data_IF_605420419825
#
_entry.id   IF_605420419825
#
_cell.length_a   1.000
_cell.length_b   1.000
_cell.length_c   1.000
_cell.angle_alpha   90.00
_cell.angle_beta   90.00
_cell.angle_gamma   90.00
#
_symmetry.space_group_name_H-M   'P 1'
#
loop_
_entity.id
_entity.type
_entity.pdbx_description
1 polymer ?
#
# COMPACT_ATOMS: atom_id res chain seq x y z
N UNK A 1 14.26 11.35 20.96
CA UNK A 1 12.88 11.66 19.75
C UNK A 1 12.97 13.20 19.52
N UNK A 2 13.16 13.22 18.22
CA UNK A 2 13.06 14.46 17.61
C UNK A 2 11.93 14.93 17.66
N UNK A 3 11.11 16.03 18.22
CA UNK A 3 9.78 16.56 18.07
C UNK A 3 9.91 17.36 16.96
N UNK A 4 10.57 17.40 15.89
CA UNK A 4 10.39 18.56 14.66
C UNK A 4 9.95 17.26 13.66
N UNK A 5 10.56 15.96 13.47
CA UNK A 5 10.25 15.03 12.96
C UNK A 5 9.32 13.78 13.37
N UNK A 6 7.72 14.05 13.15
CA UNK A 6 6.93 13.49 13.76
C UNK A 6 6.67 12.14 12.70
N UNK A 7 6.87 10.99 13.35
CA UNK A 7 6.20 9.83 12.48
C UNK A 7 4.91 9.60 11.99
N UNK A 8 4.11 10.48 12.56
CA UNK A 8 2.60 10.44 12.20
C UNK A 8 2.46 10.94 10.94
N UNK A 9 3.32 11.92 10.16
CA UNK A 9 3.23 12.13 9.43
C UNK A 9 3.57 11.13 8.32
N UNK A 10 4.60 10.54 8.94
CA UNK A 10 4.72 9.31 7.52
C UNK A 10 3.57 7.94 7.61
N UNK A 11 2.82 7.65 8.89
CA UNK A 11 1.29 7.40 8.64
C UNK A 11 0.43 7.88 7.68
N UNK A 12 -0.11 9.22 8.27
CA UNK A 12 -0.79 10.17 7.55
C UNK A 12 -0.27 10.23 6.23
N UNK A 13 0.83 10.51 5.61
CA UNK A 13 1.53 9.97 4.33
C UNK A 13 0.84 8.24 3.35
N UNK A 14 1.20 7.33 4.23
CA UNK A 14 1.06 6.38 4.22
C UNK A 14 -0.67 6.46 3.75
N UNK A 15 -1.34 6.51 4.96
CA UNK A 15 -2.96 6.24 4.70
C UNK A 15 -3.17 7.47 3.03
N UNK A 16 -2.40 8.60 3.06
CA UNK A 16 -2.92 9.32 1.77
C UNK A 16 -2.93 8.31 0.74
N UNK A 17 -1.62 7.58 0.28
CA UNK A 17 -1.19 6.94 -0.71
C UNK A 17 -2.16 5.73 -0.85
N UNK A 18 -2.90 5.45 0.32
CA UNK A 18 -3.64 3.65 0.42
C UNK A 18 -5.26 4.16 0.18
N UNK A 19 -5.46 5.76 0.19
CA UNK A 19 -6.86 6.21 -0.31
C UNK A 19 -7.65 6.29 -1.72
N UNK A 20 -8.78 6.17 -2.10
CA UNK A 20 -9.32 6.38 -3.13
C UNK A 20 -8.88 4.75 -3.81
N UNK A 21 -9.75 3.51 -2.91
CA UNK A 21 -9.51 2.08 -3.52
C UNK A 21 -8.12 1.85 -4.12
N UNK A 22 -6.54 2.25 -3.38
CA UNK A 22 -5.16 2.11 -3.77
C UNK A 22 -4.95 2.35 -4.84
N UNK A 23 -5.55 3.32 -5.29
CA UNK A 23 -5.64 4.35 -6.38
C UNK A 23 -3.84 4.66 -7.04
N UNK A 24 -3.45 4.72 -6.08
CA UNK A 24 -1.83 4.96 -6.41
C UNK A 24 -0.87 3.58 -6.54
N UNK A 25 -1.40 2.57 -5.96
CA UNK A 25 -1.08 1.28 -6.50
C UNK A 25 -1.26 1.20 -8.08
N UNK A 26 -2.93 1.21 -8.16
CA UNK A 26 -3.27 0.78 -9.38
C UNK A 26 -2.54 1.51 -10.82
N UNK A 27 -2.59 3.04 -10.37
CA UNK A 27 -1.54 4.01 -11.39
C UNK A 27 -0.33 3.56 -11.56
N UNK A 28 0.55 3.40 -10.56
CA UNK A 28 2.15 3.21 -10.56
C UNK A 28 2.36 1.71 -10.82
N UNK A 29 1.75 0.84 -10.35
CA UNK A 29 1.55 -0.66 -11.30
C UNK A 29 2.08 -1.10 -12.48
N UNK A 30 3.26 -0.87 -13.18
CA UNK A 30 2.86 -1.66 -14.53
C UNK A 30 3.85 -3.04 -14.42
N UNK A 31 2.94 -4.05 -14.47
CA UNK A 31 3.55 -5.41 -14.28
C UNK A 31 3.68 -5.98 -15.87
N UNK A 32 3.23 -6.04 -16.42
CA UNK A 32 3.30 -6.29 -18.08
C UNK A 32 2.48 -5.46 -19.16
N UNK A 33 3.06 -4.35 -19.85
CA UNK A 33 2.81 -4.67 -21.04
C UNK A 33 2.84 -5.34 -22.68
N UNK A 34 2.00 -5.16 -23.28
CA UNK A 34 1.84 -6.70 -24.48
C UNK A 34 3.51 -7.51 -24.41
N UNK A 35 3.72 -8.95 -24.24
CA UNK A 35 4.84 -9.52 -24.76
C UNK A 35 5.82 -9.08 -25.15
N UNK A 36 6.49 -9.18 -24.05
CA UNK A 36 8.25 -8.87 -24.01
C UNK A 36 8.86 -7.42 -23.32
N UNK A 37 8.34 -6.81 -22.54
CA UNK A 37 8.77 -5.89 -22.17
C UNK A 37 8.57 -5.86 -20.45
N UNK A 38 9.34 -6.23 -19.61
CA UNK A 38 9.15 -5.60 -18.12
C UNK A 38 8.79 -4.32 -17.95
N UNK A 39 7.54 -4.12 -17.20
CA UNK A 39 6.93 -2.72 -17.06
C UNK A 39 7.88 -2.27 -15.70
N UNK A 40 7.22 -0.46 -15.63
CA UNK A 40 8.33 0.26 -14.70
C UNK A 40 6.88 -0.08 -13.32
N UNK A 41 7.97 -0.68 -12.22
CA UNK A 41 6.97 -1.08 -10.93
C UNK A 41 7.84 0.47 -9.82
N UNK A 42 6.77 1.42 -10.00
CA UNK A 42 6.84 2.53 -9.67
C UNK A 42 6.59 2.22 -7.56
N UNK A 43 5.39 1.75 -7.79
CA UNK A 43 4.84 1.51 -6.89
C UNK A 43 5.59 1.25 -5.52
N UNK A 44 6.33 -0.31 -5.65
CA UNK A 44 7.53 -0.75 -4.92
C UNK A 44 8.51 0.31 -4.17
N UNK A 45 8.97 1.27 -5.39
CA UNK A 45 9.40 2.47 -5.06
C UNK A 45 9.05 2.72 -3.89
N UNK A 46 7.96 3.17 -3.89
CA UNK A 46 6.94 4.51 -3.16
C UNK A 46 6.46 3.17 -1.74
N UNK A 47 6.84 2.16 -1.90
CA UNK A 47 6.70 1.32 -0.64
C UNK A 47 7.73 1.52 -0.29
N UNK A 48 8.81 1.42 -0.95
CA UNK A 48 9.96 0.91 -0.10
C UNK A 48 10.73 2.38 0.65
N UNK A 49 10.21 3.71 -0.04
CA UNK A 49 10.26 4.71 0.63
C UNK A 49 9.29 5.19 2.07
N UNK A 50 8.49 4.72 2.42
CA UNK A 50 7.71 4.70 3.23
C UNK A 50 7.72 4.01 4.17
N UNK A 51 8.33 3.06 3.92
CA UNK A 51 9.43 1.98 4.95
C UNK A 51 10.44 2.60 5.50
N UNK A 52 11.47 3.02 4.93
CA UNK A 52 12.90 3.92 5.40
C UNK A 52 12.27 4.72 5.70
N UNK A 53 11.12 5.58 5.78
CA UNK A 53 10.73 6.88 6.37
C UNK A 53 10.32 6.18 7.74
N UNK A 54 9.51 5.33 7.62
CA UNK A 54 8.58 4.85 8.76
C UNK A 54 10.08 4.34 10.19
N UNK A 55 11.03 3.43 9.24
CA UNK A 55 12.14 3.38 10.53
C UNK A 55 13.03 4.37 10.96
N UNK A 56 13.22 5.23 9.78
CA UNK A 56 14.57 6.21 10.25
C UNK A 56 13.49 7.88 11.37
N UNK A 57 12.28 7.68 10.79
CA UNK A 57 11.56 8.69 11.93
C UNK A 57 11.42 8.53 13.31
N UNK A 58 11.57 6.89 13.14
CA UNK A 58 11.33 6.36 14.80
C UNK A 58 12.66 6.43 15.40
N UNK A 59 13.57 6.11 14.63
CA UNK A 59 14.78 5.65 15.26
C UNK A 59 16.05 6.89 15.10
N UNK A 60 15.35 7.79 14.35
CA UNK A 60 16.33 9.19 14.64
C UNK A 60 16.68 9.99 16.01
N UNK A 61 17.85 10.05 16.31
CA UNK A 61 18.06 10.57 17.84
C UNK A 61 19.20 11.85 17.68
N UNK A 62 19.11 13.20 18.68
CA UNK A 62 20.30 13.91 18.18
C UNK A 62 21.51 13.04 19.15
N UNK A 63 22.40 13.15 18.63
CA UNK A 63 23.95 12.49 18.96
C UNK A 63 24.29 12.98 20.43
N UNK A 64 24.67 12.10 21.00
CA UNK A 64 25.22 12.69 22.80
C UNK A 64 26.91 12.47 22.71
N UNK A 65 27.07 13.23 24.03
CA UNK A 65 28.51 13.16 24.21
C UNK A 65 28.52 12.23 25.00
N UNK A 66 29.56 11.41 25.13
CA UNK A 66 30.29 10.21 25.77
C UNK A 66 31.47 10.52 25.81
N UNK A 67 31.99 9.75 27.14
CA UNK A 67 33.13 9.83 27.80
C UNK A 67 34.23 9.32 26.48
N UNK A 68 33.70 8.39 26.21
CA UNK A 68 34.34 7.82 24.53
C UNK A 68 34.03 8.27 23.60
N UNK A 69 34.67 9.04 22.91
CA UNK A 69 35.12 9.87 21.58
C UNK A 69 34.57 8.95 20.52
N UNK A 70 34.89 7.86 20.82
CA UNK A 70 34.52 6.87 19.36
C UNK A 70 32.63 6.33 19.22
N UNK A 71 32.19 6.73 20.66
CA UNK A 71 30.77 6.40 20.52
C UNK A 71 29.98 7.66 20.26
N UNK A 72 30.62 8.69 20.83
CA UNK A 72 30.32 10.26 19.94
C UNK A 72 30.24 10.00 18.50
N UNK A 73 31.33 9.85 17.74
CA UNK A 73 31.87 9.94 16.49
C UNK A 73 30.59 9.21 15.60
N UNK A 74 30.26 7.38 16.26
CA UNK A 74 29.82 6.80 15.94
C UNK A 74 27.97 6.96 16.06
N UNK A 75 27.38 7.83 17.05
CA UNK A 75 26.54 8.36 16.92
C UNK A 75 26.01 9.25 16.27
N UNK A 76 27.23 9.85 15.84
CA UNK A 76 26.60 11.26 15.04
C UNK A 76 26.97 10.51 13.82
N UNK A 77 27.64 9.71 13.34
CA UNK A 77 28.00 8.94 11.97
C UNK A 77 26.44 8.15 12.03
N UNK A 78 25.62 7.28 12.86
CA UNK A 78 24.11 6.98 12.48
C UNK A 78 23.20 8.24 12.63
N UNK A 79 23.43 9.09 12.91
CA UNK A 79 22.34 10.39 12.65
C UNK A 79 22.62 11.71 11.47
N UNK A 80 23.98 11.34 11.01
CA UNK A 80 23.77 11.72 9.59
C UNK A 80 23.20 10.38 8.21
N UNK A 81 23.56 9.28 8.94
CA UNK A 81 23.08 8.17 8.00
C UNK A 81 21.43 7.61 7.76
N UNK A 82 20.74 8.45 9.24
CA UNK A 82 19.76 8.38 9.62
C UNK A 82 18.75 9.79 8.64
N UNK A 83 19.57 11.11 8.58
CA UNK A 83 18.72 12.14 8.16
C UNK A 83 19.00 11.22 6.60
N UNK A 84 20.21 11.00 6.06
CA UNK A 84 20.08 10.33 4.51
C UNK A 84 19.43 9.54 4.21
N UNK A 85 18.47 8.98 4.57
CA UNK A 85 17.59 7.64 4.68
C UNK A 85 16.22 8.79 4.31
N UNK A 86 15.99 9.50 5.25
CA UNK A 86 15.02 10.19 4.97
C UNK A 86 15.04 11.26 4.23
N UNK A 87 16.26 11.59 3.70
CA UNK A 87 16.31 12.67 2.67
C UNK A 87 16.01 11.71 1.29
N UNK A 88 17.09 10.74 1.14
CA UNK A 88 16.63 10.21 -0.09
C UNK A 88 15.20 9.33 -0.30
N UNK A 89 14.29 9.46 0.40
CA UNK A 89 13.34 8.40 0.68
C UNK A 89 12.12 9.49 0.20
N UNK A 90 12.42 10.96 0.59
CA UNK A 90 11.36 11.95 0.30
C UNK A 90 11.70 12.21 -1.08
N UNK A 91 13.12 12.76 -1.67
CA UNK A 91 13.10 12.72 -2.79
C UNK A 91 13.13 11.98 -3.99
N UNK A 92 12.97 10.36 -3.72
CA UNK A 92 12.63 9.53 -4.56
C UNK A 92 11.03 9.74 -4.48
N UNK A 93 10.23 9.93 -3.51
CA UNK A 93 9.20 9.83 -3.57
C UNK A 93 8.50 11.07 -4.57
N UNK A 94 9.43 12.29 -4.36
CA UNK A 94 9.29 13.37 -5.01
C UNK A 94 9.65 13.15 -6.63
N UNK A 95 10.44 12.23 -6.39
CA UNK A 95 11.17 11.32 -8.42
C UNK A 95 9.82 10.49 -9.04
N UNK A 96 8.88 9.89 -7.99
CA UNK A 96 7.99 9.08 -8.20
C UNK A 96 6.65 9.81 -8.79
N UNK A 97 6.13 10.51 -7.69
CA UNK A 97 4.78 11.37 -7.81
C UNK A 97 5.08 12.47 -8.39
N UNK A 98 5.94 13.31 -7.99
CA UNK A 98 6.34 14.61 -8.72
C UNK A 98 6.09 14.34 -9.99
N UNK A 99 6.85 13.74 -10.94
CA UNK A 99 6.88 13.50 -12.32
C UNK A 99 5.76 13.09 -13.10
N UNK A 100 5.13 12.20 -12.15
CA UNK A 100 3.65 12.30 -12.90
C UNK A 100 2.55 13.22 -12.94
N UNK A 101 3.26 14.06 -11.67
CA UNK A 101 2.28 15.87 -11.90
C UNK A 101 2.66 16.63 -12.47
N UNK A 102 4.23 16.51 -12.51
CA UNK A 102 5.34 17.54 -13.58
C UNK A 102 5.26 18.58 -12.62
N UNK A 103 5.54 18.23 -10.87
CA UNK A 103 5.80 19.29 -10.27
C UNK A 103 7.23 18.83 -9.42
N UNK A 104 8.07 19.64 -9.05
CA UNK A 104 9.50 19.31 -8.96
C UNK A 104 9.63 19.01 -7.31
N UNK A 105 11.02 18.84 -6.60
CA UNK A 105 11.57 18.75 -4.59
C UNK A 105 11.23 20.16 -4.88
N UNK A 106 10.36 20.96 -4.21
CA UNK A 106 10.78 22.24 -3.68
C UNK A 106 12.25 22.60 -3.69
N UNK A 107 13.29 22.24 -2.76
CA UNK A 107 14.07 22.68 -1.96
C UNK A 107 15.24 21.70 -2.53
N UNK A 108 14.78 21.89 -4.14
CA UNK A 108 16.55 20.87 -4.71
C UNK A 108 17.43 22.20 -4.94
N UNK A 109 17.55 23.30 -5.30
CA UNK A 109 18.29 24.39 -5.15
C UNK A 109 18.26 25.29 -4.18
N UNK A 110 17.73 24.80 -3.05
CA UNK A 110 17.52 25.46 -1.85
C UNK A 110 19.30 25.63 -1.30
N UNK A 111 19.49 27.06 -0.53
CA UNK A 111 20.46 27.08 -0.10
C UNK A 111 20.57 27.91 1.40
N UNK A 112 19.38 27.84 1.61
CA UNK A 112 18.72 28.87 2.93
C UNK A 112 19.56 28.27 4.12
N UNK A 113 19.71 27.25 4.52
CA UNK A 113 20.26 26.74 5.70
C UNK A 113 21.80 26.83 6.06
N UNK A 114 22.64 26.59 4.81
CA UNK A 114 24.28 26.29 5.24
C UNK A 114 24.92 27.31 4.79
N UNK A 115 24.64 27.80 3.38
CA UNK A 115 25.21 28.95 2.75
C UNK A 115 26.73 28.66 2.60
N UNK A 116 27.20 27.64 2.45
CA UNK A 116 28.33 27.05 2.25
C UNK A 116 28.75 27.04 0.62
N UNK A 117 30.42 27.31 0.68
CA UNK A 117 31.41 27.36 -0.84
C UNK A 117 32.35 26.11 -0.09
N UNK A 118 31.85 25.10 -1.17
CA UNK A 118 33.11 24.40 -1.18
C UNK A 118 33.64 24.08 -2.19
N UNK A 119 35.17 23.71 -2.15
CA UNK A 119 35.62 23.81 -3.30
C UNK A 119 35.68 24.19 -4.69
N UNK A 120 35.56 25.66 -4.39
CA UNK A 120 35.23 26.87 -5.09
C UNK A 120 34.06 27.53 -5.48
N UNK A 121 33.24 26.73 -5.32
CA UNK A 121 31.93 26.40 -5.54
C UNK A 121 30.80 26.81 -4.30
N UNK A 122 29.68 27.31 -5.35
CA UNK A 122 28.46 27.55 -4.41
C UNK A 122 27.69 26.57 -4.04
N UNK A 123 27.50 25.72 -3.29
CA UNK A 123 26.73 24.61 -3.03
C UNK A 123 25.25 24.33 -2.70
N UNK A 124 24.30 23.79 -2.88
CA UNK A 124 22.95 23.69 -2.71
C UNK A 124 23.37 23.07 -0.84
N UNK A 125 21.92 23.01 -0.32
CA UNK A 125 22.27 22.58 0.89
C UNK A 125 22.06 21.02 0.79
N UNK A 126 21.41 20.11 -0.30
CA UNK A 126 21.66 18.93 -0.69
C UNK A 126 23.21 18.44 -0.80
N UNK A 127 23.33 19.14 -1.71
CA UNK A 127 24.82 19.57 -2.65
C UNK A 127 25.80 19.28 -1.16
N UNK A 128 25.78 20.14 -0.36
CA UNK A 128 26.50 20.28 0.82
C UNK A 128 26.25 19.39 1.89
N UNK A 129 25.06 18.84 1.85
CA UNK A 129 24.51 17.44 2.56
C UNK A 129 25.11 16.36 2.20
N UNK A 130 25.77 16.39 1.06
CA UNK A 130 26.35 15.08 0.50
C UNK A 130 27.87 15.47 0.89
N UNK A 131 28.33 16.08 0.96
CA UNK A 131 29.63 16.48 1.61
C UNK A 131 30.19 16.38 3.04
N UNK A 132 29.11 16.36 3.46
CA UNK A 132 28.68 16.29 5.16
C UNK A 132 29.17 14.85 5.36
N UNK A 133 28.09 14.12 4.00
CA UNK A 133 27.89 12.54 4.69
C UNK A 133 29.13 11.83 4.50
N UNK A 134 29.90 12.41 3.00
CA UNK A 134 31.22 11.75 2.63
C UNK A 134 31.99 11.87 4.09
N UNK A 135 32.38 13.20 4.48
CA UNK A 135 33.25 13.15 5.21
C UNK A 135 33.16 13.33 6.75
N UNK A 136 31.54 12.62 7.31
CA UNK A 136 31.51 12.57 8.79
C UNK A 136 30.77 11.03 8.89
N UNK A 137 30.94 10.24 8.24
CA UNK A 137 31.30 8.84 8.45
C UNK A 137 30.69 7.64 7.06
N UNK A 138 30.62 8.20 6.35
CA UNK A 138 30.05 6.93 4.80
C UNK A 138 31.31 6.74 3.98
N UNK A 139 32.05 7.68 3.85
CA UNK A 139 33.10 7.58 2.55
C UNK A 139 34.66 8.12 3.57
N UNK A 140 34.61 8.76 4.63
CA UNK A 140 36.00 9.25 5.53
C UNK A 140 36.88 8.69 5.09
N UNK A 141 37.46 7.21 4.55
CA UNK A 141 38.55 6.76 4.31
C UNK A 141 39.07 6.95 2.97
N UNK A 142 38.28 6.82 1.55
CA UNK A 142 38.38 6.57 0.37
C UNK A 142 37.72 8.05 -0.47
N UNK A 143 37.32 9.21 0.09
CA UNK A 143 36.77 10.18 -0.23
C UNK A 143 36.69 10.32 -1.66
N UNK A 144 35.12 10.97 -2.30
CA UNK A 144 35.24 10.72 -3.80
C UNK A 144 36.43 11.50 -4.30
N UNK A 145 37.51 10.86 -5.35
CA UNK A 145 37.56 11.97 -5.65
C UNK A 145 37.34 12.65 -6.87
N UNK A 146 37.78 14.15 -6.29
CA UNK A 146 37.22 15.67 -7.11
C UNK A 146 38.28 15.89 -7.78
N UNK A 147 37.59 16.46 -8.92
CA UNK A 147 38.48 17.20 -10.30
C UNK A 147 38.67 18.43 -9.89
N UNK A 148 39.60 18.66 -9.09
CA UNK A 148 39.68 20.43 -8.94
C UNK A 148 40.93 21.08 -9.78
N UNK A 149 39.91 22.27 -10.28
CA UNK A 149 41.09 23.16 -11.22
C UNK A 149 41.83 23.81 -10.07
N UNK A 150 43.74 23.60 -11.51
CA UNK A 150 44.67 24.11 -10.63
C UNK A 150 45.70 22.75 -10.09
N UNK A 151 44.86 21.64 -9.90
CA UNK A 151 45.21 19.95 -9.84
C UNK A 151 45.72 19.15 -11.04
N UNK A 152 46.92 18.89 -11.32
CA UNK A 152 47.17 17.58 -12.16
C UNK A 152 47.00 16.11 -12.29
N UNK A 153 46.16 15.69 -11.41
CA UNK A 153 45.75 14.73 -10.70
C UNK A 153 44.68 15.24 -10.09
N UNK A 154 43.36 14.08 -9.63
CA UNK A 154 42.27 14.16 -8.70
C UNK A 154 42.87 13.72 -7.55
N UNK A 155 42.07 14.99 -6.58
CA UNK A 155 42.06 15.05 -5.46
C UNK A 155 41.14 14.30 -4.33
N UNK A 156 41.96 13.38 -3.69
CA UNK A 156 41.00 13.01 -2.60
C UNK A 156 41.03 13.26 -1.39
N UNK A 157 40.15 13.59 -0.43
CA UNK A 157 40.18 13.99 0.88
C UNK A 157 39.99 12.97 1.74
N UNK A 158 40.35 12.64 2.93
CA UNK A 158 40.31 11.71 4.20
C UNK A 158 40.33 12.88 5.18
N UNK A 159 38.58 11.82 5.88
CA UNK A 159 38.43 12.51 7.37
C UNK A 159 39.25 11.79 8.84
N UNK A 160 39.55 12.42 9.49
CA UNK A 160 38.95 11.91 11.03
C UNK A 160 37.90 11.39 11.53
N UNK A 161 38.50 10.52 12.26
CA UNK A 161 36.97 10.43 13.36
C UNK A 161 36.17 12.20 13.95
N UNK A 162 34.78 12.15 13.86
CA UNK A 162 34.20 13.01 14.36
C UNK A 162 34.30 13.40 15.84
N UNK A 163 34.25 14.40 16.67
CA UNK A 163 34.09 14.74 17.97
C UNK A 163 33.42 16.35 18.14
N UNK A 164 33.46 16.41 19.34
CA UNK A 164 32.28 17.70 19.61
C UNK A 164 33.89 18.55 20.51
N UNK A 165 34.10 19.22 20.57
CA UNK A 165 35.38 19.50 21.21
C UNK A 165 35.69 20.77 21.91
N UNK A 166 34.18 21.30 21.77
CA UNK A 166 34.10 22.42 22.82
C UNK A 166 32.82 22.68 23.78
N UNK A 167 33.78 22.63 25.12
CA UNK A 167 32.81 22.25 26.08
C UNK A 167 31.82 23.45 26.63
N UNK A 168 31.62 24.11 26.07
CA UNK A 168 30.61 25.21 25.52
C UNK A 168 29.86 25.72 24.28
N UNK A 169 30.15 24.91 23.81
CA UNK A 169 28.92 24.71 22.20
C UNK A 169 28.56 23.00 22.02
N UNK A 170 27.28 22.94 22.75
CA UNK A 170 26.85 21.93 22.81
C UNK A 170 25.98 21.51 21.23
N UNK A 171 26.34 20.94 20.77
CA UNK A 171 25.60 20.36 19.53
C UNK A 171 26.47 20.62 18.20
N UNK A 172 27.74 21.01 18.15
CA UNK A 172 29.01 21.30 17.29
C UNK A 172 29.60 20.19 16.82
N UNK A 173 29.84 19.35 15.97
CA UNK A 173 30.79 18.50 15.60
C UNK A 173 31.77 18.78 14.56
N UNK A 174 32.94 18.22 14.45
CA UNK A 174 33.86 18.69 13.75
C UNK A 174 34.87 17.44 13.35
N UNK A 175 35.59 17.66 12.04
CA UNK A 175 36.70 16.60 11.56
C UNK A 175 37.46 17.18 11.21
N UNK A 176 38.32 16.46 10.93
CA UNK A 176 39.90 16.95 10.51
C UNK A 176 40.23 16.32 8.96
N UNK A 177 39.75 17.45 7.81
CA UNK A 177 39.82 16.85 6.40
C UNK A 177 41.50 16.76 5.77
N UNK A 178 41.42 15.69 6.10
CA UNK A 178 43.31 15.82 5.21
C UNK A 178 42.73 15.43 3.59
N UNK A 179 44.29 15.54 3.01
CA UNK A 179 44.09 15.74 1.08
C UNK A 179 45.41 14.80 0.99
N UNK A 180 45.09 13.63 0.11
CA UNK A 180 46.45 13.12 -0.48
C UNK A 180 47.15 14.56 -1.40
N UNK A 181 47.28 15.91 -1.09
CA UNK A 181 47.47 16.74 -1.95
C UNK A 181 48.05 17.74 -0.85
N UNK A 182 49.07 18.17 -0.51
CA UNK A 182 49.20 19.59 0.09
C UNK A 182 48.65 20.56 0.37
N UNK A 183 48.60 20.96 -1.11
CA UNK A 183 48.12 22.70 -2.06
C UNK A 183 46.55 22.43 -1.52
N UNK A 184 45.91 20.92 -1.93
CA UNK A 184 44.56 21.07 -1.76
C UNK A 184 43.67 20.81 -0.46
N UNK A 185 44.84 19.96 0.73
CA UNK A 185 44.52 20.43 1.87
C UNK A 185 44.73 21.53 2.66
N UNK A 186 45.83 22.58 2.28
CA UNK A 186 45.96 23.64 2.63
C UNK A 186 44.57 24.89 2.07
N UNK A 187 44.10 24.25 1.29
CA UNK A 187 43.00 25.24 0.27
C UNK A 187 41.70 24.91 0.58
N UNK A 188 41.32 23.26 1.27
CA UNK A 188 40.05 23.22 0.46
C UNK A 188 39.79 22.34 1.97
N UNK A 189 40.98 21.12 2.87
CA UNK A 189 41.40 20.78 3.47
C UNK A 189 40.53 21.47 5.27
N UNK A 190 41.85 20.77 6.21
CA UNK A 190 40.95 21.39 7.47
C UNK A 190 39.88 20.92 8.49
N UNK A 191 39.73 22.07 9.17
CA UNK A 191 38.43 21.21 10.76
C UNK A 191 37.34 21.90 10.00
N UNK A 192 36.92 20.65 9.50
CA UNK A 192 35.11 20.87 9.50
C UNK A 192 34.18 20.96 10.46
N UNK A 193 33.34 21.89 10.03
CA UNK A 193 32.19 21.84 11.09
C UNK A 193 30.68 21.67 11.10
N UNK A 194 30.35 21.34 11.82
CA UNK A 194 28.32 21.09 11.59
C UNK A 194 28.00 21.36 12.76
N UNK A 195 26.36 21.95 12.74
CA UNK A 195 25.59 21.73 14.07
C UNK A 195 23.99 21.20 13.73
N UNK A 196 24.31 20.20 14.79
CA UNK A 196 23.13 19.45 15.06
C UNK A 196 21.82 20.26 14.08
N UNK A 197 21.69 21.56 15.14
CA UNK A 197 20.44 21.93 14.59
C UNK A 197 20.30 22.54 13.34
N UNK A 198 21.32 22.83 12.20
CA UNK A 198 21.32 23.03 10.79
C UNK A 198 20.93 21.77 10.03
N UNK A 199 21.72 20.16 10.85
CA UNK A 199 21.25 19.45 10.01
C UNK A 199 19.35 18.72 10.24
N UNK A 200 19.35 19.23 11.44
CA UNK A 200 17.45 18.94 11.93
C UNK A 200 16.79 20.53 10.95
N UNK A 201 17.01 21.11 10.98
CA UNK A 201 16.36 22.21 9.92
C UNK A 201 16.43 21.81 8.50
N UNK A 202 17.60 21.32 8.33
CA UNK A 202 17.51 20.28 6.89
C UNK A 202 17.02 19.36 6.45
N UNK A 203 16.58 18.42 7.20
CA UNK A 203 15.87 17.64 7.09
C UNK A 203 14.38 17.92 7.63
N UNK A 204 13.86 18.35 8.51
CA UNK A 204 12.93 18.60 9.02
C UNK A 204 12.11 19.81 7.64
N UNK A 205 12.65 20.51 6.98
CA UNK A 205 12.41 21.55 5.89
C UNK A 205 11.57 20.19 4.37
N UNK A 206 12.48 19.22 4.52
CA UNK A 206 11.97 18.12 3.35
C UNK A 206 11.23 17.29 3.70
N UNK A 207 11.45 16.94 5.38
CA UNK A 207 10.48 15.87 5.86
C UNK A 207 8.71 16.71 5.82
N UNK A 208 8.81 18.13 6.06
CA UNK A 208 7.40 18.74 6.09
C UNK A 208 6.92 18.60 4.78
N UNK A 209 7.29 18.23 3.49
CA UNK A 209 7.47 18.38 1.98
C UNK A 209 6.37 16.83 1.81
N UNK A 210 6.30 16.33 2.59
CA UNK A 210 5.09 14.93 2.73
C UNK A 210 3.99 15.60 2.84
N UNK A 211 3.30 16.80 3.41
CA UNK A 211 1.92 17.24 3.08
C UNK A 211 1.95 17.68 1.67
N UNK A 212 2.87 18.05 1.02
CA UNK A 212 2.68 18.42 -0.45
C UNK A 212 2.58 17.38 -1.26
N UNK A 213 3.42 16.57 -1.26
CA UNK A 213 3.25 15.44 -1.62
C UNK A 213 1.45 14.63 -1.61
N UNK A 214 1.04 14.88 -0.96
CA UNK A 214 -0.58 14.59 -0.51
C UNK A 214 -1.22 15.22 -1.31
N UNK A 215 -1.21 16.41 -1.12
CA UNK A 215 -1.88 17.21 -2.25
C UNK A 215 -1.71 16.77 -3.80
N UNK A 216 -0.61 16.71 -3.99
CA UNK A 216 -0.45 16.58 -5.50
C UNK A 216 -0.77 14.70 -5.58
N UNK A 217 -1.01 13.96 -4.61
CA UNK A 217 -1.49 12.62 -5.17
C UNK A 217 -3.03 13.10 -5.30
N UNK A 218 -3.77 14.33 -4.47
CA UNK A 218 -5.31 14.34 -4.17
C UNK A 218 -5.38 14.84 -6.02
N UNK A 219 -4.35 15.98 -6.41
CA UNK A 219 -4.55 16.93 -7.07
C UNK A 219 -4.27 15.49 -8.37
N UNK A 220 -3.61 14.45 -8.34
CA UNK A 220 -3.53 13.37 -9.75
C UNK A 220 -4.44 12.85 -9.62
N UNK A 221 -5.18 12.22 -8.72
CA UNK A 221 -6.78 11.45 -8.53
C UNK A 221 -7.53 12.07 -9.39
N UNK A 222 -8.01 13.14 -8.72
CA UNK A 222 -9.05 14.21 -9.41
C UNK A 222 -8.78 14.57 -10.77
N UNK A 223 -7.83 14.45 -11.26
CA UNK A 223 -7.21 14.70 -12.93
C UNK A 223 -7.68 13.46 -13.36
N UNK A 224 -7.15 12.01 -12.84
CA UNK A 224 -7.24 11.18 -13.55
C UNK A 224 -8.78 10.66 -13.89
N UNK A 225 -9.64 10.73 -13.02
CA UNK A 225 -11.49 10.29 -12.38
C UNK A 225 -11.23 11.61 -13.71
N UNK A 226 -11.20 13.11 -13.69
CA UNK A 226 -11.93 13.38 -14.28
C UNK A 226 -11.30 12.61 -15.80
N UNK A 227 -10.39 12.73 -16.52
CA UNK A 227 -10.12 11.86 -17.61
C UNK A 227 -10.41 10.54 -18.23
N UNK A 228 -10.70 9.95 -17.43
CA UNK A 228 -11.81 8.72 -17.29
C UNK A 228 -12.90 8.99 -17.46
N UNK A 229 -13.75 10.01 -16.60
CA UNK A 229 -14.99 10.25 -16.93
C UNK A 229 -15.50 10.89 -18.51
N UNK A 230 -14.79 11.37 -18.60
CA UNK A 230 -14.64 12.13 -20.20
C UNK A 230 -14.65 10.97 -21.22
N UNK A 231 -14.07 9.84 -20.85
CA UNK A 231 -14.26 9.00 -22.19
C UNK A 231 -15.53 7.88 -22.02
N UNK A 232 -16.19 7.55 -22.47
CA UNK A 232 -17.48 7.15 -22.70
C UNK A 232 -17.19 5.50 -22.30
N UNK A 233 -18.00 4.66 -21.84
CA UNK A 233 -18.33 3.82 -21.60
C UNK A 233 -19.26 2.89 -22.29
N UNK A 234 -18.69 1.90 -23.53
CA UNK A 234 -19.80 1.47 -24.28
C UNK A 234 -20.43 0.23 -23.94
N UNK A 235 -21.57 -0.10 -24.35
CA UNK A 235 -22.63 -1.15 -23.81
C UNK A 235 -23.53 -1.68 -25.32
N UNK A 236 -23.00 -2.60 -25.72
CA UNK A 236 -24.06 -3.01 -27.01
C UNK A 236 -25.45 -3.25 -26.18
N UNK A 237 -26.35 -3.45 -26.09
CA UNK A 237 -27.71 -3.67 -24.88
C UNK A 237 -28.23 -4.70 -25.83
N UNK A 238 -27.79 -4.96 -27.60
CA UNK A 238 -28.51 -5.80 -28.32
C UNK A 238 -27.75 -7.43 -27.96
N UNK A 239 -26.73 -7.50 -26.99
CA UNK A 239 -25.93 -8.78 -26.98
C UNK A 239 -26.56 -9.23 -25.80
N UNK A 240 -26.22 -10.63 -25.40
CA UNK A 240 -26.27 -11.07 -24.55
C UNK A 240 -26.06 -10.42 -22.84
N UNK A 241 -26.40 -10.88 -22.00
CA UNK A 241 -25.83 -10.03 -20.77
C UNK A 241 -24.42 -10.78 -20.16
N UNK A 242 -23.84 -12.06 -21.26
CA UNK A 242 -22.81 -12.27 -20.71
C UNK A 242 -21.81 -11.79 -21.67
N UNK A 243 -21.91 -11.56 -22.90
CA UNK A 243 -21.19 -10.68 -23.46
C UNK A 243 -21.25 -9.14 -23.02
N UNK A 244 -22.11 -8.51 -22.43
CA UNK A 244 -22.44 -7.18 -22.30
C UNK A 244 -21.29 -7.15 -21.03
N UNK A 245 -21.33 -8.40 -20.11
CA UNK A 245 -20.56 -8.07 -19.05
C UNK A 245 -18.82 -8.05 -19.19
N UNK A 246 -18.66 -9.35 -19.92
CA UNK A 246 -17.35 -9.46 -20.81
C UNK A 246 -16.85 -7.91 -21.42
N UNK A 247 -17.57 -7.26 -21.83
CA UNK A 247 -17.17 -5.91 -22.86
C UNK A 247 -16.72 -4.91 -21.16
N UNK A 248 -17.47 -4.85 -20.07
CA UNK A 248 -17.74 -3.93 -19.32
C UNK A 248 -16.26 -4.69 -18.46
N UNK A 249 -15.82 -6.03 -18.46
CA UNK A 249 -14.92 -6.16 -18.04
C UNK A 249 -13.52 -5.43 -18.34
N UNK A 250 -13.18 -5.83 -19.73
CA UNK A 250 -12.35 -5.38 -20.66
C UNK A 250 -11.98 -4.08 -20.75
N UNK A 251 -12.94 -2.95 -20.61
CA UNK A 251 -13.08 -1.63 -20.05
C UNK A 251 -12.84 -1.11 -19.02
N UNK A 252 -13.37 -2.34 -18.01
CA UNK A 252 -12.46 -1.61 -16.61
C UNK A 252 -11.16 -1.71 -16.84
N UNK A 253 -10.59 -3.13 -16.98
CA UNK A 253 -8.92 -3.18 -16.63
C UNK A 253 -8.01 -2.25 -17.79
N UNK A 254 -8.68 -1.71 -18.72
CA UNK A 254 -7.83 -0.56 -19.63
C UNK A 254 -7.96 0.44 -18.77
N UNK A 255 -8.92 0.62 -18.12
CA UNK A 255 -9.07 2.03 -17.22
C UNK A 255 -8.30 2.03 -15.67
N UNK A 256 -7.54 0.94 -15.99
CA UNK A 256 -6.50 0.63 -15.00
C UNK A 256 -7.22 0.86 -13.19
N UNK A 257 -7.88 2.30 -12.99
CA UNK A 257 -8.23 2.89 -11.98
C UNK A 257 -9.98 1.81 -11.45
N UNK A 258 -10.15 1.44 -12.42
CA UNK A 258 -11.94 0.50 -12.22
C UNK A 258 -11.47 -1.01 -12.10
N UNK A 259 -10.09 -1.32 -12.52
CA UNK A 259 -9.96 -3.02 -12.97
C UNK A 259 -10.43 -3.69 -11.65
N UNK A 260 -10.04 -3.46 -10.68
CA UNK A 260 -10.43 -4.18 -9.33
C UNK A 260 -11.77 -3.79 -8.77
N UNK A 261 -12.46 -2.88 -9.05
CA UNK A 261 -13.63 -2.47 -8.87
C UNK A 261 -14.63 -3.65 -8.92
N UNK A 262 -15.28 -4.04 -7.83
CA UNK A 262 -16.36 -5.29 -7.94
C UNK A 262 -15.79 -6.98 -8.25
N UNK A 263 -14.08 -6.51 -8.51
CA UNK A 263 -13.69 -7.71 -9.41
C UNK A 263 -14.08 -9.24 -8.82
N UNK A 264 -14.72 -9.72 -7.90
CA UNK A 264 -14.67 -10.61 -7.27
C UNK A 264 -16.03 -11.07 -7.57
N UNK A 265 -16.95 -10.58 -7.26
CA UNK A 265 -18.75 -10.18 -7.77
C UNK A 265 -18.88 -10.23 -8.70
N UNK A 266 -17.99 -9.67 -9.99
CA UNK A 266 -18.25 -9.34 -11.15
C UNK A 266 -18.08 -11.00 -12.02
N UNK A 267 -16.77 -11.12 -11.50
CA UNK A 267 -16.21 -12.58 -11.91
C UNK A 267 -17.56 -13.73 -11.57
N UNK A 268 -17.99 -13.75 -9.96
CA UNK A 268 -18.73 -14.44 -9.94
C UNK A 268 -20.29 -14.28 -10.68
N UNK A 269 -20.84 -13.49 -10.86
CA UNK A 269 -21.88 -13.28 -11.36
C UNK A 269 -21.87 -13.95 -13.28
N UNK A 270 -19.98 -13.36 -13.90
CA UNK A 270 -19.74 -13.90 -15.07
C UNK A 270 -20.13 -15.42 -14.88
N UNK A 271 -19.10 -16.23 -14.08
CA UNK A 271 -19.48 -17.67 -14.10
C UNK A 271 -21.07 -17.79 -14.20
N UNK A 272 -21.66 -17.43 -13.30
CA UNK A 272 -23.36 -17.93 -13.20
C UNK A 272 -24.30 -17.47 -14.42
N UNK A 273 -23.62 -16.80 -15.46
CA UNK A 273 -24.48 -16.24 -16.30
C UNK A 273 -23.83 -17.35 -17.86
N UNK A 274 -22.47 -17.85 -17.28
CA UNK A 274 -21.52 -19.11 -18.06
C UNK A 274 -22.53 -20.34 -18.02
N UNK A 275 -23.34 -20.77 -17.11
CA UNK A 275 -23.77 -21.95 -16.41
C UNK A 275 -25.07 -22.82 -17.67
N UNK A 276 -25.10 -23.61 -18.21
CA UNK A 276 -25.98 -24.19 -18.97
C UNK A 276 -27.09 -24.72 -17.69
N UNK A 277 -28.05 -23.83 -18.20
CA UNK A 277 -29.29 -23.88 -17.41
C UNK A 277 -30.24 -25.61 -17.42
N UNK A 278 -29.84 -26.03 -18.27
CA UNK A 278 -30.07 -27.65 -18.81
C UNK A 278 -29.86 -28.64 -17.47
N UNK A 279 -28.79 -28.23 -17.16
CA UNK A 279 -28.58 -29.10 -15.37
C UNK A 279 -29.16 -29.27 -14.42
N UNK A 280 -29.61 -28.09 -14.17
CA UNK A 280 -30.60 -27.85 -13.47
C UNK A 280 -32.53 -28.67 -13.43
N UNK A 281 -32.83 -29.54 -12.33
CA UNK A 281 -34.08 -30.05 -12.46
C UNK A 281 -34.95 -29.22 -12.56
N UNK A 282 -35.86 -29.08 -12.86
CA UNK A 282 -37.52 -28.18 -13.02
C UNK A 282 -37.90 -27.29 -12.08
N UNK A 283 -37.48 -27.98 -11.11
CA UNK A 283 -38.39 -27.12 -9.85
C UNK A 283 -37.36 -26.02 -9.47
N UNK A 284 -35.57 -26.42 -9.41
CA UNK A 284 -34.46 -25.44 -9.15
C UNK A 284 -33.92 -24.59 -10.04
N UNK A 285 -34.53 -25.00 -11.93
CA UNK A 285 -34.21 -24.04 -12.78
C UNK A 285 -35.19 -23.08 -12.67
N UNK A 286 -36.60 -22.73 -12.32
CA UNK A 286 -37.28 -21.74 -12.16
C UNK A 286 -36.51 -20.57 -10.70
N UNK A 287 -36.01 -21.53 -9.69
CA UNK A 287 -35.32 -20.93 -8.81
C UNK A 287 -34.39 -20.00 -9.21
N UNK A 288 -33.42 -20.70 -9.88
CA UNK A 288 -32.14 -20.30 -10.63
C UNK A 288 -32.54 -19.12 -11.51
N UNK A 289 -33.30 -19.49 -12.57
CA UNK A 289 -33.86 -18.08 -13.31
C UNK A 289 -34.03 -16.92 -12.85
N UNK A 290 -35.19 -16.92 -12.01
CA UNK A 290 -35.65 -15.88 -11.08
C UNK A 290 -34.51 -15.26 -10.28
N UNK A 291 -33.34 -15.97 -9.78
CA UNK A 291 -32.56 -15.05 -8.91
C UNK A 291 -31.49 -14.66 -10.08
N UNK A 292 -31.07 -15.29 -11.39
CA UNK A 292 -30.32 -14.28 -12.23
C UNK A 292 -31.38 -12.75 -12.60
N UNK A 293 -32.87 -13.42 -12.55
CA UNK A 293 -33.15 -12.07 -13.13
C UNK A 293 -33.07 -10.80 -12.22
N UNK A 294 -33.14 -11.20 -10.72
CA UNK A 294 -33.30 -10.34 -9.37
C UNK A 294 -31.63 -9.81 -9.78
N UNK A 295 -30.71 -10.43 -10.59
CA UNK A 295 -29.09 -9.88 -10.63
C UNK A 295 -28.90 -9.34 -11.75
N UNK A 296 -30.21 -8.71 -13.23
CA UNK A 296 -30.31 -7.92 -14.15
C UNK A 296 -29.26 -7.10 -13.51
N UNK A 297 -29.83 -5.82 -12.88
CA UNK A 297 -29.73 -4.69 -12.52
C UNK A 297 -27.96 -4.34 -12.22
N UNK A 298 -27.31 -5.55 -12.33
CA UNK A 298 -26.05 -5.40 -11.79
C UNK A 298 -25.19 -4.61 -13.50
N UNK A 299 -25.36 -5.22 -13.96
CA UNK A 299 -24.86 -4.41 -15.62
C UNK A 299 -24.91 -3.53 -15.76
N UNK A 300 -26.03 -2.55 -15.73
CA UNK A 300 -26.56 -1.25 -15.74
C UNK A 300 -25.72 -0.21 -14.43
N UNK A 301 -25.55 -0.82 -12.89
CA UNK A 301 -24.90 -0.51 -12.47
C UNK A 301 -23.38 -0.43 -12.47
N UNK A 302 -22.82 -1.76 -12.65
CA UNK A 302 -21.28 -1.47 -12.91
C UNK A 302 -21.06 -0.69 -14.11
N UNK A 303 -21.78 -0.45 -15.47
CA UNK A 303 -21.45 0.22 -16.47
C UNK A 303 -21.53 1.94 -15.73
N UNK A 304 -22.66 1.88 -15.25
CA UNK A 304 -22.48 3.51 -14.26
C UNK A 304 -21.41 3.60 -13.24
N UNK A 305 -20.49 2.50 -12.14
CA UNK A 305 -19.33 2.73 -11.77
C UNK A 305 -18.43 2.64 -12.66
N UNK A 306 -18.42 2.26 -13.53
CA UNK A 306 -16.91 2.47 -14.59
C UNK A 306 -16.97 3.89 -15.08
N UNK A 307 -17.72 3.78 -15.92
CA UNK A 307 -18.46 5.60 -16.31
C UNK A 307 -17.86 6.84 -15.28
N UNK A 308 -18.47 6.37 -14.04
CA UNK A 308 -18.15 7.11 -12.95
C UNK A 308 -17.11 7.64 -12.24
N UNK A 309 -16.33 6.14 -12.70
CA UNK A 309 -15.51 5.81 -11.44
C UNK A 309 -15.48 5.65 -9.91
N UNK A 310 -16.46 5.46 -9.65
CA UNK A 310 -17.43 5.49 -8.01
C UNK A 310 -17.16 4.05 -7.76
N UNK A 311 -16.32 4.11 -6.32
CA UNK A 311 -15.84 3.69 -5.50
C UNK A 311 -16.64 3.44 -4.40
N UNK A 312 -18.17 3.87 -4.26
CA UNK A 312 -19.33 3.56 -2.83
C UNK A 312 -19.60 2.29 -3.47
N UNK A 313 -20.19 1.85 -2.03
CA UNK A 313 -21.28 0.68 -1.78
C UNK A 313 -22.36 0.31 -3.06
N UNK A 314 -22.60 -0.60 -3.47
CA UNK A 314 -24.24 -0.28 -4.13
C UNK A 314 -24.48 -2.06 -3.67
N UNK A 315 -26.14 -1.71 -3.14
CA UNK A 315 -26.26 -3.25 -2.50
C UNK A 315 -26.81 -4.01 -3.75
N UNK A 316 -26.83 -3.50 -4.56
CA UNK A 316 -27.10 -4.60 -6.17
C UNK A 316 -26.03 -6.05 -5.88
N UNK A 317 -24.79 -5.51 -5.43
CA UNK A 317 -23.55 -6.45 -5.48
C UNK A 317 -23.89 -7.95 -4.24
N UNK A 318 -24.17 -7.30 -2.96
CA UNK A 318 -24.94 -7.49 -1.97
C UNK A 318 -25.81 -8.93 -2.47
N UNK A 319 -26.54 -8.76 -3.32
CA UNK A 319 -27.54 -10.30 -3.97
C UNK A 319 -26.35 -11.61 -4.01
N UNK A 320 -25.43 -11.11 -4.34
CA UNK A 320 -24.22 -11.98 -4.64
C UNK A 320 -23.72 -12.73 -3.85
N UNK A 321 -23.64 -12.08 -2.66
CA UNK A 321 -22.87 -12.91 -1.34
C UNK A 321 -23.80 -13.36 -0.26
N UNK A 322 -23.44 -14.71 0.32
CA UNK A 322 -24.12 -15.34 1.00
C UNK A 322 -24.17 -15.07 2.40
N UNK A 323 -25.69 -14.77 2.65
CA UNK A 323 -26.38 -13.99 3.79
C UNK A 323 -26.78 -14.49 4.56
N UNK A 324 -27.68 -15.88 4.23
CA UNK A 324 -28.92 -16.57 4.97
C UNK A 324 -28.39 -17.18 6.41
N UNK A 325 -28.85 -17.22 7.49
CA UNK A 325 -28.69 -17.81 8.91
C UNK A 325 -28.01 -19.45 8.66
N UNK A 326 -28.69 -19.80 7.33
CA UNK A 326 -28.84 -21.68 7.01
C UNK A 326 -26.86 -21.55 6.56
N UNK A 327 -26.66 -20.79 5.68
CA UNK A 327 -25.20 -20.49 5.54
C UNK A 327 -24.21 -20.26 6.32
N UNK A 328 -24.60 -19.48 7.18
CA UNK A 328 -24.03 -18.91 8.58
C UNK A 328 -23.54 -20.60 9.57
N UNK A 329 -25.01 -21.43 9.60
CA UNK A 329 -25.10 -22.52 10.50
C UNK A 329 -23.98 -23.43 9.85
N UNK A 330 -23.94 -23.33 8.50
CA UNK A 330 -23.38 -24.33 7.42
C UNK A 330 -21.99 -23.89 6.77
N UNK A 331 -21.32 -22.78 7.68
CA UNK A 331 -20.17 -22.06 6.83
C UNK A 331 -19.07 -22.31 6.37
N UNK A 332 -18.66 -23.57 7.48
CA UNK A 332 -17.37 -24.60 6.55
C UNK A 332 -17.90 -25.38 5.69
N UNK A 333 -19.00 -26.43 5.94
CA UNK A 333 -19.43 -27.00 4.74
C UNK A 333 -18.96 -26.54 3.13
N UNK A 334 -20.03 -24.97 3.15
CA UNK A 334 -20.18 -24.13 1.95
C UNK A 334 -18.67 -23.95 1.64
N UNK A 335 -17.75 -23.61 2.40
CA UNK A 335 -16.42 -23.31 1.41
C UNK A 335 -15.68 -24.21 1.42
N UNK A 336 -15.77 -25.50 1.97
CA UNK A 336 -15.47 -26.54 1.25
C UNK A 336 -16.12 -26.83 0.18
N UNK A 337 -17.19 -27.01 -0.37
CA UNK A 337 -17.77 -27.14 -1.42
C UNK A 337 -17.82 -25.68 -2.74
N UNK A 338 -17.63 -24.74 -1.94
CA UNK A 338 -17.04 -23.64 -3.24
C UNK A 338 -15.35 -24.36 -3.49
N UNK A 339 -14.54 -24.39 -2.87
CA UNK A 339 -13.38 -24.42 -3.32
C UNK A 339 -13.28 -26.04 -3.84
N UNK A 340 -13.82 -26.72 -3.92
CA UNK A 340 -14.47 -27.78 -4.65
C UNK A 340 -14.49 -27.49 -5.57
N UNK A 341 -15.81 -26.34 -6.11
CA UNK A 341 -16.41 -26.29 -7.44
C UNK A 341 -15.57 -25.24 -8.29
N UNK A 342 -14.48 -24.64 -7.72
CA UNK A 342 -13.52 -23.71 -8.14
C UNK A 342 -12.54 -24.91 -8.58
N UNK A 343 -12.72 -25.50 -8.48
CA UNK A 343 -10.97 -26.57 -8.65
C UNK A 343 -9.45 -26.49 -7.69
N UNK A 344 -9.47 -25.71 -6.72
CA UNK A 344 -8.34 -25.49 -5.80
C UNK A 344 -8.82 -26.13 -4.41
N UNK A 345 -9.89 -26.78 -4.06
CA UNK A 345 -9.63 -27.29 -2.82
C UNK A 345 -9.00 -29.00 -3.36
N UNK A 346 -9.25 -29.83 -1.77
CA UNK A 346 -8.91 -31.61 -1.24
C UNK A 346 -10.17 -31.55 -1.88
N UNK A 347 -10.47 -32.39 -3.10
CA UNK A 347 -11.50 -33.26 -3.45
C UNK A 347 -12.07 -33.71 -2.39
N UNK A 348 -11.23 -34.60 -1.64
CA UNK A 348 -11.93 -35.22 -0.49
C UNK A 348 -13.06 -34.89 0.36
N UNK A 349 -12.56 -33.39 0.93
CA UNK A 349 -13.26 -32.95 1.92
C UNK A 349 -14.45 -31.87 1.00
N UNK A 350 -14.51 -31.40 -0.16
CA UNK A 350 -15.40 -30.65 -0.42
C UNK A 350 -16.07 -31.84 -1.27
N UNK A 351 -15.99 -33.42 -2.01
CA UNK A 351 -16.79 -33.90 -1.55
C UNK A 351 -18.03 -34.19 -0.36
N UNK A 352 -17.32 -34.81 0.41
CA UNK A 352 -17.82 -34.88 2.43
C UNK A 352 -18.24 -33.70 2.72
N UNK A 353 -18.64 -32.15 2.57
CA UNK A 353 -18.92 -31.60 2.67
C UNK A 353 -20.47 -31.52 1.78
N UNK A 354 -19.95 -32.10 0.45
CA UNK A 354 -21.49 -31.77 -0.44
C UNK A 354 -22.31 -32.82 -0.04
N UNK A 355 -21.90 -33.87 0.50
CA UNK A 355 -22.27 -34.81 0.97
C UNK A 355 -23.39 -34.78 2.25
N UNK A 356 -22.78 -33.93 3.27
CA UNK A 356 -23.17 -33.29 4.60
C UNK A 356 -24.29 -32.33 3.93
N UNK A 357 -24.14 -31.90 3.76
CA UNK A 357 -25.13 -30.69 3.01
C UNK A 357 -26.27 -31.27 2.51
N UNK A 358 -26.23 -32.11 1.18
CA UNK A 358 -27.43 -33.18 0.87
C UNK A 358 -28.13 -33.82 2.02
N UNK A 359 -27.42 -34.45 3.13
CA UNK A 359 -27.59 -35.25 3.51
C UNK A 359 -29.21 -34.58 5.37
N UNK A 360 -28.46 -33.26 5.51
CA UNK A 360 -29.12 -32.13 6.06
C UNK A 360 -30.13 -31.15 4.90
N UNK A 361 -30.47 -31.81 3.98
CA UNK A 361 -31.53 -31.54 2.95
C UNK A 361 -31.44 -29.89 2.68
N UNK A 362 -30.01 -29.42 2.92
CA UNK A 362 -29.97 -28.31 2.70
C UNK A 362 -29.52 -28.01 1.14
N UNK A 363 -29.16 -29.18 -0.06
CA UNK A 363 -28.35 -29.36 -0.97
C UNK A 363 -29.50 -30.15 -1.61
N UNK A 364 -30.08 -30.53 -3.06
CA UNK A 364 -30.24 -31.45 -3.56
C UNK A 364 -29.70 -32.76 -3.60
N UNK A 365 -30.14 -33.56 -3.62
CA UNK A 365 -29.27 -35.33 -4.08
C UNK A 365 -28.68 -34.56 -5.78
N UNK A 366 -29.15 -34.21 -6.30
CA UNK A 366 -28.67 -33.83 -7.79
C UNK A 366 -27.05 -33.08 -7.83
N UNK A 367 -27.16 -32.40 -6.87
CA UNK A 367 -25.75 -31.46 -6.96
C UNK A 367 -24.98 -32.24 -7.31
N UNK A 368 -24.27 -33.10 -7.07
CA UNK A 368 -22.94 -34.16 -7.01
C UNK A 368 -22.55 -34.04 -8.57
N UNK A 369 -23.89 -34.11 -9.64
CA UNK A 369 -24.06 -33.84 -10.82
C UNK A 369 -23.89 -32.77 -11.76
N UNK A 370 -23.43 -31.61 -11.03
CA UNK A 370 -23.64 -30.28 -11.17
C UNK A 370 -22.00 -29.56 -11.71
N UNK A 371 -22.19 -29.33 -13.05
CA UNK A 371 -20.80 -28.51 -12.94
C UNK A 371 -20.61 -27.74 -11.44
N UNK A 372 -18.77 -27.09 -11.70
CA UNK A 372 -18.52 -26.50 -10.37
C UNK A 372 -19.36 -24.93 -10.39
N UNK A 373 -19.77 -24.49 -11.67
CA UNK A 373 -20.35 -23.12 -12.10
C UNK A 373 -21.78 -23.33 -11.19
N UNK A 374 -22.50 -24.43 -11.97
CA UNK A 374 -23.80 -24.44 -11.93
C UNK A 374 -24.14 -24.81 -10.28
N UNK A 375 -22.93 -25.90 -9.71
CA UNK A 375 -23.31 -25.67 -8.42
C UNK A 375 -23.69 -24.64 -7.43
N UNK A 376 -22.13 -23.18 -7.30
CA UNK A 376 -22.53 -22.23 -7.24
C UNK A 376 -23.27 -21.63 -7.29
N UNK A 377 -23.75 -21.75 -8.86
CA UNK A 377 -25.08 -20.77 -9.24
C UNK A 377 -26.33 -21.17 -8.32
N UNK A 378 -26.63 -23.14 -8.13
CA UNK A 378 -27.66 -23.27 -7.09
C UNK A 378 -27.54 -22.74 -5.57
N UNK A 379 -26.25 -23.04 -5.47
CA UNK A 379 -25.87 -22.43 -3.64
C UNK A 379 -26.49 -20.96 -3.57
N UNK A 380 -25.77 -20.16 -4.41
CA UNK A 380 -25.99 -18.44 -4.16
C UNK A 380 -27.94 -18.70 -4.42
N UNK A 381 -28.62 -19.07 -5.52
CA UNK A 381 -29.75 -19.30 -5.75
C UNK A 381 -31.02 -19.50 -4.39
N UNK A 382 -30.43 -20.59 -3.65
CA UNK A 382 -30.92 -21.33 -2.79
C UNK A 382 -30.60 -19.94 -1.07
N UNK A 383 -29.48 -19.57 -0.99
CA UNK A 383 -29.15 -18.92 0.41
C UNK A 383 -30.06 -17.67 -0.28
N UNK A 384 -30.10 -16.51 -1.35
CA UNK A 384 -31.10 -15.90 -1.68
C UNK A 384 -32.30 -16.25 -1.11
N UNK A 385 -33.05 -17.51 -1.37
CA UNK A 385 -33.96 -17.87 -1.05
C UNK A 385 -34.14 -17.83 0.20
N UNK A 386 -33.28 -18.48 0.86
CA UNK A 386 -32.94 -18.68 2.36
C UNK A 386 -33.10 -17.51 3.07
N UNK A 387 -32.22 -16.59 2.58
CA UNK A 387 -32.24 -15.04 3.72
C UNK A 387 -33.27 -14.25 3.43
N UNK A 388 -34.40 -14.34 2.76
CA UNK A 388 -35.97 -14.06 2.64
C UNK A 388 -36.82 -14.93 3.63
N UNK A 389 -36.53 -15.93 3.96
CA UNK A 389 -37.24 -16.32 5.07
C UNK A 389 -36.68 -16.64 6.51
N UNK A 390 -35.50 -17.27 6.29
CA UNK A 390 -34.41 -17.39 7.46
C UNK A 390 -33.24 -16.23 7.20
N UNK A 391 -33.69 -14.42 7.46
CA UNK A 391 -32.29 -13.72 7.62
C UNK A 391 -31.74 -13.94 8.57
N UNK A 392 -30.21 -13.77 8.02
CA UNK A 392 -29.05 -13.61 9.56
C UNK A 392 -29.47 -12.75 10.63
N UNK A 393 -29.83 -13.58 11.80
CA UNK A 393 -29.86 -12.89 12.97
C UNK A 393 -29.00 -12.17 13.03
N UNK A 394 -29.13 -10.60 13.27
CA UNK A 394 -27.74 -10.08 13.48
C UNK A 394 -27.16 -9.91 15.53
N UNK A 395 -26.21 -10.74 15.92
CA UNK A 395 -25.93 -10.64 17.21
C UNK A 395 -25.10 -9.45 17.44
N UNK A 396 -25.53 -8.56 18.08
CA UNK A 396 -25.29 -7.25 18.52
C UNK A 396 -23.95 -7.40 18.99
N UNK A 397 -23.17 -7.59 17.80
CA UNK A 397 -21.23 -7.98 18.21
C UNK A 397 -20.67 -6.44 19.04
N UNK A 398 -21.00 -6.59 20.48
CA UNK A 398 -20.16 -5.82 21.05
C UNK A 398 -18.66 -6.53 21.15
N UNK A 399 -17.63 -5.43 19.83
CA UNK A 399 -16.77 -5.88 19.45
C UNK A 399 -15.85 -4.47 21.24
N UNK A 400 -15.17 -5.96 21.61
CA UNK A 400 -14.23 -5.16 22.38
C UNK A 400 -12.91 -4.80 21.30
N UNK A 401 -12.42 -3.35 21.36
CA UNK A 401 -11.44 -2.67 20.45
C UNK A 401 -9.81 -3.40 21.57
N UNK A 402 -9.41 -3.95 21.39
CA UNK A 402 -7.30 -4.00 22.09
C UNK A 402 -7.27 -3.21 20.84
N UNK A 403 -6.07 -2.10 21.34
CA UNK A 403 -5.58 -1.24 20.83
C UNK A 403 -4.09 -1.90 21.30
N UNK A 404 -3.80 -3.17 19.88
CA UNK A 404 -2.22 -3.26 20.41
C UNK A 404 -1.46 -2.87 19.68
N UNK A 405 -0.19 -2.15 20.49
CA UNK A 405 0.97 -1.22 19.85
C UNK A 405 1.94 -1.75 18.50
N UNK A 406 1.54 -2.84 17.80
CA UNK A 406 2.44 -3.21 16.88
C UNK A 406 1.76 -3.63 15.83
N UNK A 407 0.14 -3.49 15.74
CA UNK A 407 -0.80 -4.04 14.33
C UNK A 407 -1.34 -2.35 13.69
N UNK A 408 -0.92 -2.45 12.39
CA UNK A 408 -1.44 -1.54 11.47
C UNK A 408 -3.12 -1.25 11.45
N UNK A 409 -3.47 -2.21 11.82
CA UNK A 409 -4.96 -2.25 12.05
C UNK A 409 -5.63 -2.99 13.27
N UNK A 410 -7.16 -2.95 13.80
CA UNK A 410 -7.38 -3.46 15.03
C UNK A 410 -7.78 -4.61 14.83
N UNK A 411 -7.02 -5.29 15.73
CA UNK A 411 -7.53 -6.91 15.87
C UNK A 411 -8.71 -7.32 16.79
N UNK A 412 -9.35 -7.29 15.44
CA UNK A 412 -10.98 -7.58 16.11
C UNK A 412 -11.21 -9.39 16.85
N UNK A 413 -11.36 -9.30 18.02
CA UNK A 413 -11.22 -10.75 18.97
C UNK A 413 -12.43 -10.74 18.84
N UNK A 414 -13.17 -11.89 18.09
CA UNK A 414 -14.61 -12.92 18.97
C UNK A 414 -14.55 -13.29 19.89
N UNK A 415 -15.34 -12.45 20.83
CA UNK A 415 -15.49 -13.53 22.10
C UNK A 415 -16.65 -14.20 21.98
N UNK A 416 -16.30 -15.77 22.11
CA UNK A 416 -17.56 -16.63 21.88
C UNK A 416 -18.17 -16.69 23.49
N UNK A 417 -19.17 -16.31 24.19
CA UNK A 417 -20.08 -16.62 24.77
C UNK A 417 -20.38 -17.68 25.00
N UNK A 418 -19.72 -18.46 25.99
CA UNK A 418 -20.24 -20.00 26.63
C UNK A 418 -21.07 -19.90 27.57
N UNK A 419 -22.48 -20.83 26.92
CA UNK A 419 -23.43 -20.24 28.08
C UNK A 419 -22.64 -21.84 28.97
N UNK A 420 -22.45 -21.61 29.91
CA UNK A 420 -22.30 -22.62 31.26
C UNK A 420 -23.54 -23.06 31.69
N UNK A 421 -24.46 -23.96 31.02
CA UNK A 421 -25.43 -24.59 31.97
C UNK A 421 -25.07 -25.00 33.11
N UNK A 422 -25.04 -24.42 34.48
CA UNK A 422 -24.94 -24.74 35.42
C UNK A 422 -26.42 -25.84 36.38
N UNK A 423 -26.19 -26.94 35.94
CA UNK A 423 -27.27 -28.11 36.35
C UNK A 423 -27.34 -27.55 38.28
N UNK A 424 -28.53 -27.04 38.31
CA UNK A 424 -28.51 -27.15 39.77
C UNK A 424 -29.66 -28.13 40.32
N UNK A 425 -28.97 -29.15 40.65
CA UNK A 425 -29.77 -30.30 41.41
C UNK A 425 -29.01 -31.38 42.17
N UNK A 426 -28.79 -31.01 43.34
CA UNK A 426 -28.46 -31.62 44.49
C UNK A 426 -27.80 -30.93 45.75
N UNK A 427 -29.03 -30.59 46.56
CA UNK A 427 -29.00 -30.67 48.16
C UNK A 427 -30.73 -30.28 48.17
#
# INVERSE_FOLDING_TARGET
MISEINPALVHKFRGKVHENNDFIRCYFVEFKQNSNKEGKDIWSKICSCMDWLTVATDAIERPRRHKNANYTSLEFTHFITTIDMIVEAINHLWLAIGEATKTKQPYIKDRSIFHKREFDEELTDEAYFKEIRAWFGIHAVNGNATELEGFKQPVRFFSSWSTNSRWDEEGTFYVQLYSNNPAAEKKYGGRKEIKVDDLLKFVTLRYNTLTQLMNEIDALYRKVKKELKERPVHLDESKTELIQLKQLIEQAKERKLTSEFYEYDILTYKSFLECDLAEFQSADRELVSNYLMDLKPIIPTYKTIIQNVDDSEYDVFKKLHMCSQIYAENSYDFAKVFEYADGYGSYTSGVISLELLIEKGVLPEYSTNLSGACLCLLIHALDYKFNKTHPRKSKKQECVQIIDDFSDHPISIIVKDEIRELNKENE
#
